data_IF_315271866397
#
_entry.id   IF_315271866397
#
_cell.length_a   1.000
_cell.length_b   1.000
_cell.length_c   1.000
_cell.angle_alpha   90.00
_cell.angle_beta   90.00
_cell.angle_gamma   90.00
#
_symmetry.space_group_name_H-M   'P 1'
#
loop_
_entity.id
_entity.type
_entity.pdbx_description
1 polymer ?
#
# COMPACT_ATOMS: atom_id res chain seq x y z
N UNK A 1 9.04 -13.16 -17.79
CA UNK A 1 8.32 -13.18 -16.23
C UNK A 1 8.28 -11.23 -16.16
N UNK A 2 7.17 -11.07 -15.76
CA UNK A 2 7.47 -9.49 -15.27
C UNK A 2 7.67 -9.71 -13.89
N UNK A 3 8.55 -9.68 -13.21
CA UNK A 3 8.74 -9.36 -12.06
C UNK A 3 7.83 -8.67 -11.14
N UNK A 4 6.59 -8.75 -11.30
CA UNK A 4 5.90 -7.72 -10.40
C UNK A 4 6.94 -7.76 -9.10
N UNK A 5 6.62 -6.29 -8.19
CA UNK A 5 7.73 -6.38 -7.33
C UNK A 5 6.57 -7.26 -6.17
N UNK A 6 7.78 -8.33 -5.48
CA UNK A 6 7.66 -9.50 -4.67
C UNK A 6 6.75 -8.89 -3.50
N UNK A 7 5.62 -9.22 -2.94
CA UNK A 7 5.10 -8.60 -2.04
C UNK A 7 6.02 -8.54 -0.77
N UNK A 8 7.04 -9.01 -0.55
CA UNK A 8 8.03 -8.61 0.61
C UNK A 8 8.95 -7.30 0.33
N UNK A 9 9.11 -6.73 -1.19
CA UNK A 9 9.72 -5.48 -1.82
C UNK A 9 8.30 -4.60 -1.36
N UNK A 10 7.25 -5.05 -1.39
CA UNK A 10 5.74 -3.65 -1.30
C UNK A 10 5.73 -3.53 -0.10
N UNK A 11 5.99 -4.81 0.69
CA UNK A 11 5.64 -4.46 2.50
C UNK A 11 6.93 -3.75 2.73
N UNK A 12 8.24 -4.00 2.43
CA UNK A 12 9.71 -2.80 2.44
C UNK A 12 9.42 -1.42 2.49
N UNK A 13 8.54 -1.35 0.81
CA UNK A 13 8.06 0.09 0.67
C UNK A 13 6.73 0.42 1.43
N UNK A 14 6.15 -0.10 1.73
CA UNK A 14 5.22 0.49 2.42
C UNK A 14 5.50 1.19 4.06
N UNK A 15 6.69 -0.25 4.71
CA UNK A 15 6.95 0.20 5.69
C UNK A 15 8.38 1.41 5.83
N UNK A 16 8.74 1.86 5.02
CA UNK A 16 9.41 3.14 4.33
C UNK A 16 8.45 4.23 4.44
N UNK A 17 7.33 4.24 3.58
CA UNK A 17 6.26 4.92 3.21
C UNK A 17 6.43 5.22 4.64
N UNK A 18 5.63 4.55 5.45
CA UNK A 18 4.87 5.06 7.46
C UNK A 18 6.17 5.21 7.86
N UNK A 19 7.09 5.58 7.62
CA UNK A 19 8.34 5.41 8.85
C UNK A 19 8.76 6.95 8.48
N UNK A 20 8.23 7.32 7.38
CA UNK A 20 8.42 9.15 6.78
C UNK A 20 9.64 8.94 6.25
N UNK A 21 10.26 7.70 5.65
CA UNK A 21 12.01 7.90 5.54
C UNK A 21 11.64 8.87 4.06
N UNK A 22 12.47 10.26 3.64
CA UNK A 22 12.33 10.57 2.41
C UNK A 22 11.24 12.05 2.52
N UNK A 23 11.63 12.37 1.17
CA UNK A 23 11.09 13.49 0.97
C UNK A 23 9.36 13.41 0.37
N UNK A 24 8.81 14.48 0.12
CA UNK A 24 6.94 14.33 0.24
C UNK A 24 6.84 14.05 -1.33
N UNK A 25 8.21 14.20 -2.28
CA UNK A 25 8.10 13.99 -3.93
C UNK A 25 8.68 12.00 -3.71
N UNK A 26 9.36 11.28 -2.99
CA UNK A 26 9.89 10.34 -2.74
C UNK A 26 8.56 9.65 -2.38
N UNK A 27 7.88 10.03 -1.67
CA UNK A 27 6.65 9.39 -1.03
C UNK A 27 5.49 9.07 -1.75
N UNK A 28 5.04 9.92 -2.82
CA UNK A 28 4.47 10.45 -3.59
C UNK A 28 4.90 9.38 -4.72
N UNK A 29 5.69 9.17 -5.49
CA UNK A 29 6.64 8.20 -6.53
C UNK A 29 6.85 6.81 -5.48
N UNK A 30 6.75 6.74 -4.31
CA UNK A 30 6.70 5.46 -3.69
C UNK A 30 5.12 4.52 -4.04
N UNK A 31 4.11 5.71 -3.10
CA UNK A 31 2.78 5.32 -3.40
C UNK A 31 2.53 5.14 -4.75
N UNK A 32 2.83 5.64 -5.45
CA UNK A 32 2.35 5.70 -6.64
C UNK A 32 2.65 4.20 -7.50
N UNK A 33 3.84 3.69 -7.07
CA UNK A 33 4.17 2.29 -7.57
C UNK A 33 3.73 1.17 -7.10
N UNK A 34 3.85 1.35 -5.46
CA UNK A 34 2.66 0.49 -4.86
C UNK A 34 1.26 0.35 -5.48
N UNK A 35 0.15 1.24 -5.94
CA UNK A 35 -0.63 1.43 -6.56
C UNK A 35 -0.46 0.56 -7.99
N UNK A 36 0.21 1.01 -8.53
CA UNK A 36 0.40 0.33 -9.66
C UNK A 36 0.86 -1.12 -9.82
N UNK A 37 1.15 -2.04 -8.60
CA UNK A 37 1.58 -2.92 -8.31
C UNK A 37 0.15 -4.10 -7.67
N UNK A 38 -0.50 -3.33 -6.91
CA UNK A 38 -1.42 -3.96 -6.27
C UNK A 38 -2.86 -3.94 -7.04
N UNK A 39 -3.46 -4.97 -6.71
CA UNK A 39 -5.20 -4.71 -7.61
C UNK A 39 -6.23 -3.26 -7.00
N UNK A 40 -5.66 -2.59 -5.79
CA UNK A 40 -6.34 -1.56 -5.66
C UNK A 40 -6.04 -0.37 -5.77
N UNK A 41 -7.08 -0.03 -6.06
CA UNK A 41 -7.04 1.54 -7.18
C UNK A 41 -7.00 2.48 -5.93
N UNK A 42 -6.90 2.51 -4.33
CA UNK A 42 -6.98 3.31 -3.53
C UNK A 42 -6.22 2.74 -2.47
N UNK A 43 -4.76 2.11 -2.54
CA UNK A 43 -4.01 2.58 -1.44
C UNK A 43 -3.56 3.00 -0.30
N UNK A 44 -3.97 4.56 -1.12
CA UNK A 44 -3.20 6.04 -0.12
C UNK A 44 -4.32 5.73 0.48
N UNK A 45 -5.46 5.14 0.42
CA UNK A 45 -6.21 5.82 1.93
C UNK A 45 -5.76 4.21 2.44
N UNK A 46 -5.37 3.24 2.35
CA UNK A 46 -4.90 2.49 3.58
C UNK A 46 -3.89 2.79 4.26
N UNK A 47 -2.83 3.61 3.69
CA UNK A 47 -1.19 4.39 3.63
C UNK A 47 -2.03 5.42 4.69
N UNK A 48 -2.74 6.08 4.59
CA UNK A 48 -3.17 7.78 5.55
C UNK A 48 -4.42 7.31 6.43
N UNK A 49 -5.32 6.86 6.16
CA UNK A 49 -6.61 6.30 6.44
C UNK A 49 -6.81 5.10 6.58
N UNK A 50 -5.98 4.10 7.62
CA UNK A 50 -6.66 3.09 7.39
C UNK A 50 -7.58 2.16 8.47
N UNK A 51 -7.88 3.47 9.43
CA UNK A 51 -8.99 2.81 10.21
C UNK A 51 -10.74 3.42 9.17
N UNK A 52 -10.61 4.10 8.25
CA UNK A 52 -11.60 4.02 7.03
C UNK A 52 -11.68 2.95 6.36
N UNK A 53 -10.61 2.37 6.02
CA UNK A 53 -10.81 0.98 5.26
C UNK A 53 -10.59 -0.41 6.09
N UNK A 54 -11.34 -0.48 7.35
CA UNK A 54 -11.40 -1.43 8.40
C UNK A 54 -10.28 -2.06 8.56
N UNK A 55 -8.99 -1.41 8.64
CA UNK A 55 -7.89 -1.41 10.02
C UNK A 55 -7.54 -0.65 10.82
N UNK A 56 -6.84 -1.27 11.89
CA UNK A 56 -6.75 -0.40 13.30
C UNK A 56 -5.57 0.36 13.11
N UNK A 57 -5.66 1.55 14.11
CA UNK A 57 -4.86 3.27 14.05
C UNK A 57 -3.63 2.97 13.36
N UNK A 58 -2.85 1.83 13.76
CA UNK A 58 -1.44 1.67 13.22
C UNK A 58 -1.56 0.10 12.32
N UNK A 59 -1.72 0.13 11.55
CA UNK A 59 -1.82 -1.51 10.99
C UNK A 59 0.04 -1.52 10.35
N UNK A 60 -0.06 -2.76 9.98
CA UNK A 60 1.63 -3.56 9.88
C UNK A 60 1.67 -3.20 8.26
N UNK A 61 2.99 -3.08 8.01
CA UNK A 61 3.39 -2.77 6.27
C UNK A 61 2.44 -4.03 5.78
N UNK A 62 2.40 -5.06 6.19
CA UNK A 62 2.03 -6.22 5.83
C UNK A 62 0.65 -6.66 5.59
N UNK A 63 -0.42 -5.90 6.30
CA UNK A 63 -1.46 -6.03 6.77
C UNK A 63 -2.09 -5.06 5.95
N UNK A 64 -1.75 -3.64 5.55
CA UNK A 64 -1.99 -3.01 4.17
C UNK A 64 -1.52 -3.88 2.75
N UNK A 65 -0.40 -4.22 2.59
CA UNK A 65 -0.19 -5.13 1.25
C UNK A 65 -1.66 -6.10 1.31
N UNK A 66 -1.86 -6.86 2.14
CA UNK A 66 -2.22 -8.28 2.30
C UNK A 66 -3.85 -7.62 1.82
N UNK A 67 -4.37 -6.41 2.39
CA UNK A 67 -5.49 -5.53 2.53
C UNK A 67 -6.00 -5.07 0.94
N UNK A 68 -5.04 -4.83 0.59
CA UNK A 68 -4.71 -4.34 -1.18
C UNK A 68 -4.77 -5.33 -2.22
N UNK A 69 -3.93 -6.11 -1.87
CA UNK A 69 -3.93 -7.63 -2.58
C UNK A 69 -5.56 -8.38 -2.69
N UNK A 70 -5.81 -8.13 -1.14
CA UNK A 70 -7.75 -8.72 -1.16
C UNK A 70 -8.86 -7.89 -1.62
N UNK A 71 -8.49 -6.94 -1.89
CA UNK A 71 -9.19 -5.85 -2.77
C UNK A 71 -10.03 -6.51 -3.65
N UNK A 72 -11.10 -6.68 -3.90
CA UNK A 72 -12.45 -7.36 -4.93
C UNK A 72 -13.23 -6.05 -4.84
N UNK A 73 -13.05 -5.49 -6.46
CA UNK A 73 -13.74 -4.62 -6.99
C UNK A 73 -15.53 -5.81 -6.96
N UNK A 74 -16.11 -4.21 -5.75
CA UNK A 74 -17.40 -5.22 -5.97
C UNK A 74 -18.21 -5.03 -7.25
N UNK A 75 -18.37 -5.89 -7.95
CA UNK A 75 -19.13 -5.76 -9.28
C UNK A 75 -20.57 -5.54 -9.38
N UNK A 76 -21.03 -3.83 -9.50
CA UNK A 76 -22.25 -3.65 -9.52
C UNK A 76 -23.03 -3.95 -10.95
#
# INVERSE_FOLDING_TARGET
MADSLGKDQLIQLVERILSGEGTEEELDAWVSLVEQNVPDPNVWNLLFFPHMCGLGDNPSAEEIVERAFAYRPILL
#
